data_IF_312804175132
#
_entry.id   IF_312804175132
#
_cell.length_a   1.000
_cell.length_b   1.000
_cell.length_c   1.000
_cell.angle_alpha   90.00
_cell.angle_beta   90.00
_cell.angle_gamma   90.00
#
_symmetry.space_group_name_H-M   'P 1'
#
loop_
_entity.id
_entity.type
_entity.pdbx_description
1 polymer ?
#
# COMPACT_ATOMS: atom_id res chain seq x y z
N UNK A 1 -15.61 -7.84 -20.07
CA UNK A 1 -15.41 -7.48 -20.07
C UNK A 1 -14.64 -6.45 -20.57
N UNK A 2 -14.52 -6.27 -20.53
CA UNK A 2 -14.00 -5.58 -21.37
C UNK A 2 -13.62 -4.45 -20.20
N UNK A 3 -13.81 -4.29 -19.43
CA UNK A 3 -13.12 -3.73 -18.49
C UNK A 3 -11.99 -4.11 -18.26
N UNK A 4 -11.08 -4.63 -18.44
CA UNK A 4 -10.05 -4.70 -18.25
C UNK A 4 -8.65 -3.87 -18.52
N UNK A 5 -9.28 -2.96 -19.76
CA UNK A 5 -8.59 -2.27 -19.83
C UNK A 5 -8.54 -0.93 -20.09
N UNK A 6 -7.76 -0.05 -18.68
CA UNK A 6 -7.84 0.93 -18.13
C UNK A 6 -6.98 2.22 -19.46
N UNK A 7 -8.17 3.03 -19.25
CA UNK A 7 -7.09 4.30 -19.76
C UNK A 7 -6.54 5.08 -19.56
N UNK A 8 -5.50 5.55 -19.89
CA UNK A 8 -4.13 6.49 -19.77
C UNK A 8 -4.43 6.80 -18.26
N UNK A 9 -5.36 7.82 -18.22
CA UNK A 9 -5.77 8.56 -17.46
C UNK A 9 -6.38 7.78 -15.91
N UNK A 10 -6.63 6.43 -16.03
CA UNK A 10 -7.19 5.81 -15.36
C UNK A 10 -5.83 5.01 -14.56
N UNK A 11 -4.43 4.95 -15.44
CA UNK A 11 -3.41 4.23 -15.31
C UNK A 11 -2.62 5.22 -14.56
N UNK A 12 -2.82 6.47 -14.55
CA UNK A 12 -2.05 7.47 -13.52
C UNK A 12 -2.71 7.59 -12.32
N UNK A 13 -4.21 7.64 -12.89
CA UNK A 13 -4.61 7.73 -10.80
C UNK A 13 -4.42 6.52 -10.31
N UNK A 14 -4.07 5.23 -11.26
CA UNK A 14 -4.20 4.29 -9.98
C UNK A 14 -2.20 4.10 -9.82
N UNK A 15 -1.46 4.90 -10.70
CA UNK A 15 -0.02 5.05 -10.24
C UNK A 15 -0.08 5.91 -8.84
N UNK A 16 -0.70 7.12 -8.69
CA UNK A 16 -0.92 7.90 -7.92
C UNK A 16 -1.18 6.94 -6.36
N UNK A 17 -2.24 6.45 -6.97
CA UNK A 17 -3.12 5.77 -5.62
C UNK A 17 -1.65 4.94 -4.67
N UNK A 18 -1.27 4.11 -6.00
CA UNK A 18 -0.06 3.25 -5.45
C UNK A 18 1.06 3.91 -4.25
N UNK A 19 1.45 5.16 -5.33
CA UNK A 19 2.60 5.93 -4.17
C UNK A 19 1.84 6.13 -3.02
N UNK A 20 0.73 6.76 -3.01
CA UNK A 20 -0.16 7.30 -1.97
C UNK A 20 -0.22 6.02 -0.67
N UNK A 21 -0.11 5.28 -1.58
CA UNK A 21 -0.89 4.25 -0.10
C UNK A 21 0.87 3.61 0.43
N UNK A 22 1.77 3.36 -0.47
CA UNK A 22 3.28 3.10 -0.42
C UNK A 22 3.60 4.26 0.67
N UNK A 23 3.48 5.79 0.90
CA UNK A 23 3.68 6.49 1.94
C UNK A 23 3.14 6.12 3.00
N UNK A 24 1.52 5.95 2.82
CA UNK A 24 1.17 5.59 3.88
C UNK A 24 1.36 4.37 4.79
N UNK A 25 2.05 3.47 3.85
CA UNK A 25 2.59 2.15 4.65
C UNK A 25 3.59 2.44 5.15
N UNK A 26 4.44 3.43 4.57
CA UNK A 26 6.03 3.24 5.47
C UNK A 26 6.16 4.47 6.88
N UNK A 27 4.41 5.45 7.03
CA UNK A 27 4.41 6.15 8.01
C UNK A 27 4.25 5.25 8.74
N UNK A 28 3.32 4.35 8.89
CA UNK A 28 2.84 3.43 9.92
C UNK A 28 4.05 2.49 10.36
N UNK A 29 4.88 1.98 9.53
CA UNK A 29 5.86 1.42 9.88
C UNK A 29 7.32 2.19 10.16
N UNK A 30 6.94 3.58 10.36
CA UNK A 30 7.91 4.12 11.21
C UNK A 30 6.90 4.53 12.35
N UNK A 31 6.11 4.31 12.59
CA UNK A 31 5.74 4.17 14.17
C UNK A 31 5.20 3.13 15.06
N UNK A 32 5.55 1.85 14.15
CA UNK A 32 5.91 0.38 14.49
C UNK A 32 7.42 0.51 14.85
N UNK A 33 8.49 0.80 14.62
CA UNK A 33 9.66 1.00 14.56
C UNK A 33 10.02 1.98 15.88
N UNK A 34 9.28 3.01 15.70
CA UNK A 34 9.60 4.02 17.06
C UNK A 34 8.74 2.99 18.35
N UNK A 35 7.59 2.29 18.57
CA UNK A 35 7.53 1.92 19.48
C UNK A 35 8.57 0.73 19.69
N UNK A 36 9.17 0.02 18.64
CA UNK A 36 9.85 -1.03 19.32
C UNK A 36 11.10 -0.73 19.64
N UNK A 37 11.58 0.54 19.48
CA UNK A 37 12.81 1.08 19.88
C UNK A 37 12.67 1.95 21.35
N UNK A 38 11.74 2.69 21.21
CA UNK A 38 11.59 3.79 22.62
C UNK A 38 10.62 3.46 23.50
N UNK A 39 9.68 2.26 22.95
CA UNK A 39 8.64 2.71 24.04
C UNK A 39 8.27 1.16 24.62
N UNK A 40 9.01 0.10 24.28
CA UNK A 40 8.83 -0.98 25.00
C UNK A 40 9.74 -1.57 26.40
N UNK A 41 9.35 -2.38 26.82
CA UNK A 41 8.36 -2.39 26.66
C UNK A 41 6.89 -1.93 27.57
N UNK A 42 6.88 -1.04 28.15
CA UNK A 42 6.01 -0.23 28.72
C UNK A 42 4.74 0.66 27.63
N UNK A 43 5.14 0.78 26.53
CA UNK A 43 4.45 0.89 25.70
C UNK A 43 3.29 -0.28 24.77
N UNK A 44 3.69 -1.53 25.48
CA UNK A 44 2.61 -2.80 24.92
C UNK A 44 1.69 -3.01 24.43
N UNK A 45 0.89 -1.89 25.16
CA UNK A 45 -0.58 -2.24 24.71
C UNK A 45 -0.38 -1.57 23.04
N UNK A 46 0.33 -0.57 23.10
CA UNK A 46 -0.16 -0.11 21.74
C UNK A 46 0.51 -1.13 20.31
N UNK A 47 0.87 -2.32 21.02
CA UNK A 47 1.72 -3.60 19.88
C UNK A 47 0.48 -3.27 19.09
N UNK A 48 -1.01 -3.88 19.35
CA UNK A 48 -1.51 -4.54 18.45
C UNK A 48 -2.76 -3.87 17.33
N UNK A 49 -2.75 -2.80 17.98
CA UNK A 49 -2.90 -1.83 17.17
C UNK A 49 -2.22 -1.23 15.97
N UNK A 50 -0.65 -0.33 16.80
CA UNK A 50 -0.30 0.03 15.34
C UNK A 50 0.01 -1.23 14.57
N UNK A 51 0.41 -2.09 15.06
CA UNK A 51 0.57 -3.55 13.91
C UNK A 51 -0.48 -3.58 13.23
N UNK A 52 -2.10 -3.70 13.39
CA UNK A 52 -3.32 -3.76 12.82
C UNK A 52 -3.02 -2.72 11.60
N UNK A 53 -2.78 -1.17 12.12
CA UNK A 53 -2.34 -0.34 11.22
C UNK A 53 -1.43 -0.53 10.35
N UNK A 54 -0.57 -1.33 10.39
CA UNK A 54 0.28 -1.45 9.65
C UNK A 54 0.70 -2.10 8.81
N UNK A 55 -0.75 -3.42 9.17
CA UNK A 55 -0.72 -4.59 8.22
C UNK A 55 -1.80 -3.83 7.01
N UNK A 56 -3.02 -3.35 7.78
CA UNK A 56 -4.04 -2.69 6.58
C UNK A 56 -3.64 -1.93 5.63
N UNK A 57 -2.62 -1.13 6.25
CA UNK A 57 -1.62 -0.19 4.95
C UNK A 57 -0.84 -0.62 3.62
N UNK A 58 -0.29 -1.82 4.35
CA UNK A 58 0.55 -2.54 3.52
C UNK A 58 -0.23 -2.91 2.59
N UNK A 59 -1.09 -4.30 3.33
CA UNK A 59 -2.59 -4.61 2.37
C UNK A 59 -2.89 -3.84 1.05
N UNK A 60 -3.53 -3.06 1.59
CA UNK A 60 -3.96 -1.74 0.69
C UNK A 60 -3.40 -1.48 -0.14
N UNK A 61 -1.83 -1.10 -0.07
CA UNK A 61 -0.69 -1.04 -0.94
C UNK A 61 -0.59 -1.96 -1.73
N UNK A 62 -0.30 -3.29 -1.60
CA UNK A 62 -0.10 -4.39 -1.91
C UNK A 62 -1.26 -5.02 -3.24
N UNK A 63 -2.15 -4.53 -2.66
CA UNK A 63 -3.70 -4.90 -3.36
C UNK A 63 -3.80 -3.84 -4.34
N UNK A 64 -3.62 -2.59 -4.06
CA UNK A 64 -3.20 -1.84 -5.41
C UNK A 64 -2.28 -1.76 -6.45
N UNK A 65 -1.43 -2.10 -6.05
CA UNK A 65 -0.22 -2.53 -6.57
C UNK A 65 0.06 -3.63 -7.71
N UNK A 66 -0.59 -4.83 -6.97
CA UNK A 66 -1.07 -5.78 -7.96
C UNK A 66 -1.92 -5.63 -9.16
N UNK A 67 -3.10 -4.45 -9.20
CA UNK A 67 -4.02 -4.12 -9.93
C UNK A 67 -2.95 -2.97 -11.14
N UNK A 68 -2.20 -2.21 -10.47
CA UNK A 68 -1.15 -1.33 -11.38
C UNK A 68 -0.57 -2.29 -12.30
N UNK A 69 0.19 -3.62 -11.70
CA UNK A 69 1.13 -4.06 -12.74
C UNK A 69 0.30 -4.84 -13.36
N UNK A 70 -1.07 -5.33 -12.94
CA UNK A 70 -1.82 -6.60 -14.21
C UNK A 70 -2.25 -5.64 -15.19
N UNK A 71 -2.80 -4.44 -14.94
CA UNK A 71 -3.25 -3.44 -15.86
C UNK A 71 -2.06 -2.90 -16.51
N UNK A 72 -0.65 -2.68 -16.40
CA UNK A 72 0.73 -2.57 -16.90
C UNK A 72 0.96 -3.68 -17.87
N UNK A 73 0.27 -5.10 -17.32
CA UNK A 73 1.09 -6.05 -18.55
C UNK A 73 0.38 -5.95 -19.40
N UNK A 74 -1.45 -5.83 -19.57
CA UNK A 74 -2.66 -5.82 -20.01
C UNK A 74 -2.29 -4.67 -21.60
N UNK A 75 -1.72 -3.68 -20.95
CA UNK A 75 -1.02 -2.74 -22.09
C UNK A 75 0.09 -3.01 -22.39
N UNK A 76 1.21 -3.69 -22.02
CA UNK A 76 2.51 -4.13 -22.90
C UNK A 76 2.26 -5.19 -23.72
N UNK A 77 1.52 -6.40 -23.38
CA UNK A 77 1.00 -7.47 -24.18
C UNK A 77 0.47 -6.72 -25.08
N UNK A 78 -0.28 -5.85 -25.27
CA UNK A 78 -1.36 -5.22 -26.37
C UNK A 78 -0.19 -4.58 -27.33
N UNK A 79 0.76 -3.94 -26.89
CA UNK A 79 1.54 -2.89 -27.86
C UNK A 79 2.84 -3.98 -28.19
#
# INVERSE_FOLDING_TARGET
>A
MTDKELTMEELKALDKEVKKLKRISSEWASQLHDLVEDRLPAGYEEIHGISQSTYDACKAWADANARLRAAQKETEKEG
#
